data_IF_900563239728
#
_entry.id   IF_900563239728
#
_cell.length_a   1.000
_cell.length_b   1.000
_cell.length_c   1.000
_cell.angle_alpha   90.00
_cell.angle_beta   90.00
_cell.angle_gamma   90.00
#
_symmetry.space_group_name_H-M   'P 1'
#
loop_
_entity.id
_entity.type
_entity.pdbx_description
1 polymer ?
#
# COMPACT_ATOMS: atom_id res chain seq x y z
N UNK A 1 38.45 33.57 17.29
CA UNK A 1 37.65 31.91 17.41
C UNK A 1 36.46 32.63 18.46
N UNK A 2 35.34 32.90 17.38
CA UNK A 2 34.13 32.76 18.55
C UNK A 2 33.30 32.21 17.31
N UNK A 3 32.12 31.33 17.30
CA UNK A 3 31.08 30.62 16.65
C UNK A 3 29.53 30.89 17.93
N UNK A 4 28.70 31.06 17.38
CA UNK A 4 27.40 31.59 18.34
C UNK A 4 26.74 30.18 17.88
N UNK A 5 26.26 29.48 18.73
CA UNK A 5 25.41 28.34 18.78
C UNK A 5 23.71 28.86 19.32
N UNK A 6 22.98 27.90 18.69
CA UNK A 6 21.41 27.90 18.71
C UNK A 6 20.59 27.81 19.85
N UNK A 7 19.76 27.88 20.28
CA UNK A 7 19.06 27.53 21.63
C UNK A 7 18.00 26.05 21.44
N UNK A 8 17.85 25.12 22.17
CA UNK A 8 17.11 24.07 22.41
C UNK A 8 15.74 24.29 23.15
N UNK A 9 14.40 24.18 22.41
CA UNK A 9 13.65 24.38 22.69
C UNK A 9 12.62 23.35 23.77
N UNK A 10 12.13 23.49 24.99
CA UNK A 10 11.46 22.46 25.97
C UNK A 10 10.49 22.50 25.72
N UNK A 11 9.45 20.93 25.62
CA UNK A 11 7.66 21.07 25.53
C UNK A 11 7.67 20.24 26.67
N UNK A 12 6.62 20.81 27.71
CA UNK A 12 6.59 20.32 28.58
C UNK A 12 5.16 19.50 28.26
N UNK A 13 5.15 18.84 30.05
CA UNK A 13 3.72 17.67 30.00
C UNK A 13 2.45 18.27 30.80
N UNK A 14 1.26 17.90 30.43
CA UNK A 14 0.20 18.10 31.33
C UNK A 14 -0.99 16.60 31.09
N UNK A 15 -1.76 16.03 31.43
CA UNK A 15 -2.33 15.71 32.91
C UNK A 15 -3.57 16.43 32.83
N UNK A 16 -4.45 15.01 32.95
CA UNK A 16 -5.52 14.61 33.42
C UNK A 16 -6.38 13.09 33.86
N UNK A 17 -7.07 12.32 34.04
CA UNK A 17 -7.86 12.76 35.75
C UNK A 17 -8.68 11.92 36.29
N UNK A 18 -9.04 11.84 37.35
CA UNK A 18 -9.86 9.84 37.41
C UNK A 18 -10.94 10.35 37.42
N UNK A 19 -11.61 9.21 37.09
CA UNK A 19 -13.61 9.11 36.76
C UNK A 19 -13.78 7.54 37.39
N UNK A 20 -15.03 7.56 38.35
CA UNK A 20 -15.74 6.73 39.26
C UNK A 20 -16.34 5.91 38.53
N UNK A 21 -16.47 4.42 38.90
CA UNK A 21 -17.11 2.92 39.08
C UNK A 21 -18.62 2.56 39.42
N UNK A 22 -18.94 2.30 38.71
CA UNK A 22 -20.76 1.67 39.93
C UNK A 22 -20.54 0.06 40.08
N UNK A 23 -21.47 -0.20 41.11
CA UNK A 23 -21.16 -1.88 41.13
C UNK A 23 -21.16 -2.89 40.39
N UNK A 24 -20.69 -3.84 39.93
CA UNK A 24 -20.87 -4.96 39.22
C UNK A 24 -21.02 -6.47 39.20
N UNK A 25 -22.73 -6.86 38.90
CA UNK A 25 -22.70 -8.23 39.15
C UNK A 25 -22.37 -8.95 38.56
N UNK A 26 -21.44 -9.55 39.00
CA UNK A 26 -20.01 -10.65 38.87
C UNK A 26 -21.05 -12.30 38.86
N UNK A 27 -21.37 -12.67 37.77
CA UNK A 27 -21.76 -13.91 37.06
C UNK A 27 -20.84 -14.79 37.43
N UNK A 28 -20.08 -15.73 37.96
CA UNK A 28 -18.87 -16.35 38.27
C UNK A 28 -18.81 -17.06 37.13
N UNK A 29 -17.52 -17.24 37.15
CA UNK A 29 -16.95 -17.79 35.42
C UNK A 29 -17.09 -19.35 35.49
N UNK A 30 -17.77 -19.67 36.30
CA UNK A 30 -18.70 -21.43 36.82
C UNK A 30 -20.02 -21.74 36.06
N UNK A 31 -20.79 -20.65 36.65
CA UNK A 31 -22.14 -20.42 36.20
C UNK A 31 -22.11 -20.62 34.49
N UNK A 32 -21.31 -19.47 34.19
CA UNK A 32 -20.91 -19.34 32.36
C UNK A 32 -20.60 -20.60 32.10
N UNK A 33 -19.68 -21.48 32.42
CA UNK A 33 -19.11 -23.12 31.59
C UNK A 33 -20.59 -23.80 32.04
N UNK A 34 -21.19 -24.07 33.20
CA UNK A 34 -22.56 -25.14 32.85
C UNK A 34 -23.22 -24.65 32.14
N UNK A 35 -23.95 -23.29 31.77
CA UNK A 35 -24.48 -23.41 30.43
C UNK A 35 -24.27 -23.21 29.46
N UNK A 36 -22.89 -23.25 29.09
CA UNK A 36 -22.01 -23.81 27.60
C UNK A 36 -22.34 -25.32 27.33
N UNK A 37 -22.38 -26.32 28.33
CA UNK A 37 -22.47 -27.03 28.20
C UNK A 37 -23.53 -27.95 28.01
N UNK A 38 -24.60 -27.08 28.85
CA UNK A 38 -26.00 -27.59 28.54
C UNK A 38 -26.59 -27.41 26.74
N UNK A 39 -25.98 -26.20 26.78
CA UNK A 39 -27.00 -26.05 25.15
C UNK A 39 -25.85 -26.92 24.14
N UNK A 40 -25.08 -27.53 24.31
CA UNK A 40 -23.91 -28.16 23.20
C UNK A 40 -24.17 -29.79 23.27
N UNK A 41 -25.17 -30.21 24.02
CA UNK A 41 -25.62 -31.27 24.27
C UNK A 41 -27.16 -31.21 23.16
N UNK A 42 -27.42 -30.12 23.12
CA UNK A 42 -29.24 -30.30 22.39
C UNK A 42 -29.15 -29.82 21.02
N UNK A 43 -27.50 -29.16 20.72
CA UNK A 43 -27.40 -28.77 19.18
C UNK A 43 -26.72 -29.80 18.12
N UNK A 44 -26.64 -31.33 19.20
CA UNK A 44 -26.46 -32.14 17.73
C UNK A 44 -27.18 -32.87 16.81
N UNK A 45 -28.06 -32.31 17.41
CA UNK A 45 -29.77 -32.88 16.57
C UNK A 45 -30.51 -31.94 15.58
N UNK A 46 -30.38 -30.71 16.10
CA UNK A 46 -30.99 -29.40 15.82
C UNK A 46 -30.80 -29.18 13.94
N UNK A 47 -31.95 -29.33 13.74
CA UNK A 47 -31.08 -28.62 11.95
C UNK A 47 -30.73 -27.09 12.46
N UNK A 48 -29.73 -26.37 11.56
CA UNK A 48 -29.65 -24.83 11.44
C UNK A 48 -30.82 -24.37 11.27
N UNK A 49 -31.43 -23.11 11.84
CA UNK A 49 -32.77 -22.61 11.68
C UNK A 49 -32.69 -21.91 9.99
N UNK A 50 -34.03 -21.77 9.35
CA UNK A 50 -33.75 -21.12 8.38
C UNK A 50 -33.55 -19.76 7.81
N UNK A 51 -33.41 -18.92 9.14
CA UNK A 51 -32.41 -17.94 8.77
C UNK A 51 -30.88 -18.31 9.18
N UNK A 52 -30.38 -18.88 9.91
CA UNK A 52 -28.99 -18.83 9.71
C UNK A 52 -28.58 -19.50 8.62
N UNK A 53 -29.49 -20.19 7.87
CA UNK A 53 -29.14 -20.79 6.11
C UNK A 53 -29.19 -19.99 5.79
N UNK A 54 -30.42 -19.06 5.33
CA UNK A 54 -29.72 -18.00 4.98
C UNK A 54 -29.32 -16.92 4.65
N UNK A 55 -28.75 -16.47 5.98
CA UNK A 55 -27.62 -16.02 6.33
C UNK A 55 -26.67 -16.47 5.92
N UNK A 56 -25.79 -17.63 5.99
CA UNK A 56 -24.79 -18.52 5.36
C UNK A 56 -24.61 -18.39 3.83
N UNK A 57 -25.78 -18.51 3.63
CA UNK A 57 -25.98 -18.47 1.72
C UNK A 57 -25.51 -17.09 1.33
N UNK A 58 -26.49 -15.72 2.16
CA UNK A 58 -26.14 -14.28 1.66
C UNK A 58 -24.83 -14.08 1.69
N UNK A 59 -23.55 -14.88 3.03
CA UNK A 59 -22.49 -14.64 3.07
C UNK A 59 -21.34 -14.86 1.89
N UNK A 60 -22.03 -15.87 1.90
CA UNK A 60 -20.95 -16.99 0.70
C UNK A 60 -21.21 -16.26 -0.74
N UNK A 61 -22.66 -15.52 -1.36
CA UNK A 61 -22.62 -14.87 -2.06
C UNK A 61 -22.12 -13.49 -1.94
N UNK A 62 -22.04 -12.93 -0.66
CA UNK A 62 -21.19 -11.91 -0.44
C UNK A 62 -19.64 -11.77 -1.00
N UNK A 63 -18.93 -13.21 -0.62
CA UNK A 63 -17.43 -13.59 -0.74
C UNK A 63 -17.38 -14.17 -2.48
N UNK A 64 -17.91 -13.92 -3.16
CA UNK A 64 -17.85 -14.23 -4.61
C UNK A 64 -17.96 -12.01 -4.83
N UNK A 65 -16.94 -11.73 -4.19
CA UNK A 65 -15.83 -10.42 -4.75
C UNK A 65 -15.95 -11.13 -5.97
N UNK A 66 -16.44 -10.57 -7.27
CA UNK A 66 -16.10 -10.64 -8.37
C UNK A 66 -14.87 -10.09 -8.48
N UNK A 67 -13.95 -10.69 -8.52
CA UNK A 67 -12.29 -10.61 -8.67
C UNK A 67 -12.04 -9.79 -9.94
N UNK A 68 -12.49 -8.81 -10.87
CA UNK A 68 -12.86 -8.09 -11.48
C UNK A 68 -11.28 -8.11 -11.75
N UNK A 69 -10.76 -9.45 -12.43
CA UNK A 69 -10.46 -9.53 -13.49
C UNK A 69 -10.20 -8.81 -15.14
N UNK A 70 -10.28 -7.79 -14.35
CA UNK A 70 -10.25 -6.55 -15.58
C UNK A 70 -8.93 -6.88 -16.34
N UNK A 71 -8.85 -7.89 -17.30
CA UNK A 71 -7.44 -7.67 -18.10
C UNK A 71 -7.27 -6.47 -18.34
N UNK A 72 -6.41 -5.49 -18.31
CA UNK A 72 -5.96 -4.29 -18.63
C UNK A 72 -4.99 -4.67 -20.02
N UNK A 73 -5.71 -4.02 -20.97
CA UNK A 73 -5.10 -4.13 -22.42
C UNK A 73 -4.32 -3.23 -22.41
N UNK A 74 -2.79 -3.37 -22.59
CA UNK A 74 -2.07 -1.97 -22.97
C UNK A 74 -1.96 -1.79 -24.30
N UNK A 75 -2.79 -2.45 -24.77
CA UNK A 75 -2.68 -1.57 -26.64
C UNK A 75 -3.96 -0.83 -26.76
N UNK A 76 -4.81 -1.11 -26.13
CA UNK A 76 -6.25 0.23 -25.94
C UNK A 76 -5.53 1.17 -25.74
N UNK A 77 -4.50 1.53 -25.02
CA UNK A 77 -4.22 2.62 -24.64
C UNK A 77 -3.11 3.46 -25.66
N UNK A 78 -2.63 2.55 -26.17
CA UNK A 78 -1.36 2.69 -27.14
C UNK A 78 -2.18 3.40 -28.91
N UNK A 79 -3.53 2.57 -29.05
CA UNK A 79 -4.42 2.93 -30.17
C UNK A 79 -5.08 4.28 -29.49
N UNK A 80 -5.67 4.23 -28.10
CA UNK A 80 -6.11 5.80 -27.77
C UNK A 80 -5.23 6.71 -27.95
N UNK A 81 -3.33 6.79 -27.90
CA UNK A 81 -2.57 7.93 -27.96
C UNK A 81 -2.35 8.09 -29.32
N UNK A 82 -2.83 7.30 -30.38
CA UNK A 82 -2.43 7.89 -31.57
C UNK A 82 -3.27 8.79 -32.06
N UNK A 83 -4.42 9.47 -31.64
CA UNK A 83 -4.97 10.83 -32.20
C UNK A 83 -4.62 11.82 -30.84
N UNK A 84 -4.40 11.84 -29.70
CA UNK A 84 -3.77 12.89 -28.93
C UNK A 84 -2.43 14.10 -29.55
N UNK A 85 -3.13 14.84 -29.73
CA UNK A 85 -1.82 16.17 -30.01
C UNK A 85 -0.73 15.89 -29.00
N UNK A 86 0.71 15.17 -29.55
CA UNK A 86 1.57 15.61 -28.66
C UNK A 86 2.42 17.05 -28.69
N UNK A 87 2.75 17.43 -27.54
CA UNK A 87 3.69 18.71 -27.62
C UNK A 87 4.91 18.44 -28.11
N UNK A 88 5.67 19.42 -27.82
CA UNK A 88 7.43 19.43 -28.06
C UNK A 88 8.05 18.26 -27.30
N UNK A 89 9.12 17.57 -27.80
CA UNK A 89 10.19 16.93 -27.12
C UNK A 89 11.07 17.52 -26.79
N UNK A 90 11.24 17.62 -25.43
CA UNK A 90 12.91 18.43 -25.13
C UNK A 90 14.18 17.39 -25.29
N UNK A 91 15.15 18.07 -26.42
CA UNK A 91 16.20 17.10 -26.53
C UNK A 91 17.27 19.03 -25.66
N UNK A 92 18.22 17.64 -24.72
CA UNK A 92 19.15 18.71 -23.99
C UNK A 92 20.32 17.69 -23.91
N UNK A 93 22.07 18.46 -24.47
CA UNK A 93 22.69 18.14 -24.68
C UNK A 93 23.66 18.82 -24.03
N UNK A 94 24.91 18.55 -23.78
CA UNK A 94 25.64 19.37 -22.81
C UNK A 94 27.51 19.45 -23.08
N UNK A 95 27.98 20.00 -24.05
CA UNK A 95 29.20 19.87 -24.62
C UNK A 95 30.28 19.14 -23.81
N UNK A 96 30.47 19.26 -22.43
CA UNK A 96 31.52 18.58 -21.64
C UNK A 96 31.22 17.34 -21.61
N UNK A 97 29.92 17.04 -22.12
CA UNK A 97 30.02 15.47 -22.15
C UNK A 97 31.09 15.00 -22.90
N UNK A 98 31.13 15.23 -23.94
CA UNK A 98 32.44 14.60 -24.82
C UNK A 98 33.56 14.88 -24.47
N UNK A 99 33.95 15.62 -23.78
CA UNK A 99 35.18 15.56 -22.93
C UNK A 99 35.73 14.01 -21.90
N UNK A 100 34.76 13.13 -21.78
CA UNK A 100 35.09 11.75 -21.21
C UNK A 100 35.47 10.84 -22.06
N UNK A 101 36.63 10.59 -21.86
CA UNK A 101 37.48 9.32 -22.41
C UNK A 101 38.01 8.65 -21.62
N UNK A 102 38.08 7.02 -22.00
CA UNK A 102 39.28 5.98 -21.21
C UNK A 102 40.74 7.03 -21.64
N UNK A 103 41.37 7.28 -20.38
CA UNK A 103 43.33 7.56 -20.55
C UNK A 103 43.94 6.40 -20.90
N UNK A 104 43.44 4.89 -20.44
CA UNK A 104 44.74 3.95 -20.47
C UNK A 104 44.39 3.24 -21.81
N UNK A 105 43.43 3.36 -22.04
CA UNK A 105 42.73 2.28 -23.35
C UNK A 105 41.95 3.35 -24.70
N UNK A 106 42.75 3.21 -25.59
CA UNK A 106 41.98 4.33 -26.86
C UNK A 106 41.06 3.47 -27.62
N UNK A 107 40.76 2.15 -27.32
CA UNK A 107 39.94 1.31 -28.28
C UNK A 107 38.89 1.15 -27.24
N UNK A 108 38.62 1.71 -25.97
CA UNK A 108 37.62 1.44 -25.07
C UNK A 108 36.30 1.78 -26.02
N UNK A 109 35.03 0.79 -25.85
CA UNK A 109 33.70 1.49 -26.67
C UNK A 109 32.75 2.92 -26.05
N UNK A 110 33.40 2.69 -24.78
CA UNK A 110 32.51 4.33 -24.34
C UNK A 110 33.46 5.44 -24.47
N UNK A 111 33.65 5.98 -25.52
CA UNK A 111 34.25 7.23 -26.28
C UNK A 111 33.49 8.44 -26.66
N UNK A 112 33.94 9.64 -26.74
CA UNK A 112 33.20 10.53 -27.32
C UNK A 112 32.49 10.58 -28.43
N UNK A 113 32.88 10.38 -29.10
CA UNK A 113 32.23 9.83 -30.57
C UNK A 113 30.61 9.33 -30.97
N UNK A 114 30.89 8.68 -29.28
CA UNK A 114 29.18 7.85 -29.77
C UNK A 114 27.67 8.81 -29.33
N UNK A 115 28.47 9.99 -28.40
CA UNK A 115 27.27 11.54 -28.48
C UNK A 115 27.55 11.82 -29.93
N UNK A 116 28.31 12.47 -30.05
CA UNK A 116 28.82 13.42 -31.35
C UNK A 116 28.24 12.35 -32.53
N UNK A 117 28.25 11.29 -32.64
CA UNK A 117 27.31 10.53 -33.90
C UNK A 117 25.97 10.71 -33.55
N UNK A 118 25.60 10.87 -32.34
CA UNK A 118 23.87 10.78 -32.21
C UNK A 118 23.38 12.57 -32.50
N UNK A 119 24.46 13.11 -32.29
CA UNK A 119 24.01 14.77 -32.57
C UNK A 119 24.37 14.94 -34.00
N UNK A 120 25.12 14.19 -34.76
CA UNK A 120 25.17 14.59 -35.98
C UNK A 120 24.27 13.84 -37.15
N UNK A 121 23.09 13.51 -36.86
CA UNK A 121 22.01 12.25 -37.00
C UNK A 121 20.91 13.03 -37.51
#
# INVERSE_FOLDING_TARGET
MSSPQPPHQQRRSAGDSKKSTPPSTIVTRNGARKAKIQTRAMSVTAKPSASVVAAKKKAQQKKKQMVDTVIKDHYQIAMESKTKVKGCTGFVTEPRMIEHRCLWDDNYPECPERLISVLDR
#
